data_IF_492596273734
#
_entry.id   IF_492596273734
#
_cell.length_a   1.000
_cell.length_b   1.000
_cell.length_c   1.000
_cell.angle_alpha   90.00
_cell.angle_beta   90.00
_cell.angle_gamma   90.00
#
_symmetry.space_group_name_H-M   'P 1'
#
loop_
_entity.id
_entity.type
_entity.pdbx_description
1 polymer ?
#
# COMPACT_ATOMS: atom_id res chain seq x y z
N UNK A 1 -19.81 -13.31 -2.60
CA UNK A 1 -19.84 -13.00 -3.77
C UNK A 1 -18.61 -12.55 -4.20
N UNK A 2 -18.33 -13.43 -5.36
CA UNK A 2 -17.15 -13.32 -6.21
C UNK A 2 -17.43 -12.12 -7.42
N UNK A 3 -16.73 -11.00 -7.38
CA UNK A 3 -16.83 -10.16 -8.67
C UNK A 3 -15.40 -9.68 -8.88
N UNK A 4 -15.42 -9.51 -10.61
CA UNK A 4 -13.85 -9.09 -10.80
C UNK A 4 -14.11 -7.28 -10.59
N UNK A 5 -12.72 -6.74 -11.02
CA UNK A 5 -12.97 -4.94 -10.62
C UNK A 5 -13.41 -4.57 -11.52
N UNK A 6 -14.21 -5.40 -12.87
CA UNK A 6 -14.57 -4.92 -13.97
C UNK A 6 -16.37 -4.65 -13.55
N UNK A 7 -16.66 -5.65 -13.15
CA UNK A 7 -18.02 -5.85 -12.69
C UNK A 7 -18.28 -4.97 -11.38
N UNK A 8 -17.22 -4.86 -10.57
CA UNK A 8 -17.57 -3.98 -9.59
C UNK A 8 -17.96 -2.60 -9.65
N UNK A 9 -17.05 -1.95 -11.00
CA UNK A 9 -16.90 -0.91 -11.38
C UNK A 9 -18.39 -0.42 -12.18
N UNK A 10 -19.08 -1.46 -12.78
CA UNK A 10 -20.44 -1.67 -13.55
C UNK A 10 -21.14 -1.60 -12.56
N UNK A 11 -21.43 -2.20 -11.51
CA UNK A 11 -22.36 -2.73 -10.26
C UNK A 11 -22.29 -1.21 -9.43
N UNK A 12 -21.24 -1.06 -9.18
CA UNK A 12 -21.28 0.51 -8.21
C UNK A 12 -21.55 1.91 -9.36
N UNK A 13 -22.28 1.71 -10.54
CA UNK A 13 -22.59 2.79 -11.43
C UNK A 13 -24.09 2.54 -11.24
N UNK A 14 -24.80 1.14 -11.19
CA UNK A 14 -25.95 0.76 -11.25
C UNK A 14 -26.92 0.42 -10.05
N UNK A 15 -26.29 -0.28 -9.08
CA UNK A 15 -26.89 -0.80 -8.03
C UNK A 15 -25.81 -0.62 -6.49
N UNK A 16 -25.68 0.47 -6.67
CA UNK A 16 -24.43 1.23 -5.32
C UNK A 16 -25.32 0.98 -3.81
N UNK A 17 -26.85 0.85 -3.92
CA UNK A 17 -27.98 0.82 -3.32
C UNK A 17 -27.48 -0.60 -2.10
N UNK A 18 -27.26 -2.04 -3.35
CA UNK A 18 -27.53 -2.94 -2.65
C UNK A 18 -25.44 -3.49 -1.89
N UNK A 19 -24.78 -2.69 -2.68
CA UNK A 19 -23.63 -2.47 -1.91
C UNK A 19 -23.49 -1.42 -0.91
N UNK A 20 -24.04 -0.95 -0.62
CA UNK A 20 -24.13 -0.04 0.33
C UNK A 20 -25.02 -0.25 1.58
N UNK A 21 -25.87 -1.16 1.41
CA UNK A 21 -27.04 -1.43 2.81
C UNK A 21 -27.88 -2.37 2.24
N UNK A 22 -27.16 -3.71 3.37
CA UNK A 22 -26.88 -3.42 4.32
C UNK A 22 -25.34 -3.61 4.06
N UNK A 23 -24.56 -3.65 3.05
CA UNK A 23 -23.56 -4.03 2.40
C UNK A 23 -22.82 -5.53 2.75
N UNK A 24 -21.93 -5.90 2.54
CA UNK A 24 -21.24 -6.91 3.01
C UNK A 24 -20.52 -7.17 4.13
N UNK A 25 -20.50 -8.27 5.01
CA UNK A 25 -20.05 -8.14 6.16
C UNK A 25 -18.20 -8.07 6.03
N UNK A 26 -17.30 -8.42 4.57
CA UNK A 26 -16.22 -8.68 4.66
C UNK A 26 -16.15 -8.23 3.03
N UNK A 27 -15.22 -7.58 3.18
CA UNK A 27 -14.71 -7.20 1.40
C UNK A 27 -12.95 -7.64 1.53
N UNK A 28 -12.63 -8.47 0.46
CA UNK A 28 -11.33 -8.68 0.21
C UNK A 28 -11.04 -8.65 -0.85
N UNK A 29 -9.68 -7.80 -1.34
CA UNK A 29 -9.04 -7.60 -2.63
C UNK A 29 -8.20 -8.22 -2.82
N UNK A 30 -8.35 -8.89 -3.83
CA UNK A 30 -7.30 -10.26 -4.29
C UNK A 30 -6.72 -9.52 -5.30
N UNK A 31 -4.93 -9.03 -5.00
CA UNK A 31 -4.56 -7.99 -6.32
C UNK A 31 -4.81 -6.63 -6.17
N UNK A 32 -4.39 -6.24 -4.62
CA UNK A 32 -4.98 -5.22 -4.10
C UNK A 32 -4.19 -3.44 -4.84
N UNK A 33 -3.24 -4.15 -4.87
CA UNK A 33 -2.17 -3.06 -6.28
C UNK A 33 -2.69 -2.52 -7.41
N UNK A 34 -4.07 -3.40 -8.09
CA UNK A 34 -4.73 -2.69 -8.54
C UNK A 34 -5.06 -1.48 -8.56
N UNK A 35 -5.75 -1.21 -7.21
CA UNK A 35 -6.22 0.33 -6.71
C UNK A 35 -4.92 1.25 -6.41
N UNK A 36 -4.51 1.65 -7.74
CA UNK A 36 -3.34 2.50 -8.04
C UNK A 36 -3.05 3.50 -7.04
N UNK A 37 -4.44 4.31 -7.34
CA UNK A 37 -4.71 5.70 -6.32
C UNK A 37 -6.04 6.09 -5.73
N UNK A 38 -5.98 7.12 -5.22
CA UNK A 38 -7.05 7.46 -4.39
C UNK A 38 -8.15 7.60 -5.71
N UNK A 39 -7.95 8.46 -6.35
CA UNK A 39 -8.69 9.15 -7.81
C UNK A 39 -8.76 7.94 -8.79
N UNK A 40 -8.49 7.13 -8.48
CA UNK A 40 -9.19 5.87 -9.90
C UNK A 40 -10.24 5.73 -9.28
N UNK A 41 -11.57 5.32 -10.42
CA UNK A 41 -12.92 4.84 -10.32
C UNK A 41 -13.15 4.10 -9.80
N UNK A 42 -12.28 2.78 -9.37
CA UNK A 42 -12.74 1.93 -8.84
C UNK A 42 -12.07 1.57 -7.21
N UNK A 43 -11.14 2.49 -6.79
CA UNK A 43 -10.80 2.90 -5.60
C UNK A 43 -12.03 3.66 -4.68
N UNK A 44 -12.08 4.70 -5.40
CA UNK A 44 -13.76 5.67 -4.98
C UNK A 44 -15.11 4.51 -5.03
N UNK A 45 -14.74 3.84 -5.82
CA UNK A 45 -16.35 3.01 -5.21
C UNK A 45 -15.75 1.36 -4.33
N UNK A 46 -14.72 1.35 -4.21
CA UNK A 46 -14.07 0.36 -3.12
C UNK A 46 -14.19 0.82 -1.67
N UNK A 47 -14.00 2.36 -1.71
CA UNK A 47 -14.07 3.13 -0.31
C UNK A 47 -15.57 3.36 -0.23
N UNK A 48 -16.51 3.20 -1.52
CA UNK A 48 -18.00 3.53 -0.76
C UNK A 48 -18.77 2.43 -0.08
N UNK A 49 -18.21 1.33 -0.37
CA UNK A 49 -18.73 -0.45 -0.19
C UNK A 49 -18.79 -0.16 2.05
N UNK A 50 -19.61 0.13 2.18
CA UNK A 50 -20.33 -0.58 3.17
C UNK A 50 -20.01 -1.61 4.03
N UNK A 51 -18.53 -1.70 4.55
CA UNK A 51 -18.49 -3.40 5.47
C UNK A 51 -18.02 -3.06 6.72
N UNK A 52 -17.53 -4.26 7.49
CA UNK A 52 -17.16 -4.15 8.99
C UNK A 52 -16.10 -4.28 8.77
N UNK A 53 -15.01 -5.31 7.74
CA UNK A 53 -13.72 -5.61 7.72
C UNK A 53 -13.41 -5.54 6.11
N UNK A 54 -11.94 -5.06 6.06
CA UNK A 54 -11.85 -4.82 4.80
C UNK A 54 -10.31 -5.54 4.91
N UNK A 55 -9.85 -6.10 3.91
CA UNK A 55 -8.73 -7.46 3.79
C UNK A 55 -8.27 -6.64 2.23
N UNK A 56 -6.66 -6.54 2.58
CA UNK A 56 -6.02 -6.54 0.72
C UNK A 56 -5.21 -7.55 0.82
N UNK A 57 -5.03 -8.27 -0.42
CA UNK A 57 -4.27 -9.52 -0.44
C UNK A 57 -3.23 -8.52 -1.89
N UNK A 58 -1.63 -9.00 -1.90
CA UNK A 58 -0.89 -8.59 -3.07
C UNK A 58 0.17 -9.57 -2.65
N UNK A 59 0.49 -10.47 -3.58
CA UNK A 59 2.11 -10.83 -4.05
C UNK A 59 2.93 -10.00 -4.05
N UNK A 60 3.06 -8.57 -4.25
CA UNK A 60 4.34 -7.66 -4.25
C UNK A 60 3.98 -6.32 -2.97
N UNK A 61 4.22 -6.32 -2.08
CA UNK A 61 3.64 -5.49 -1.24
C UNK A 61 4.55 -4.11 -1.26
N UNK A 62 5.62 -4.14 -1.58
CA UNK A 62 6.28 -3.25 -2.13
C UNK A 62 7.30 -2.37 -3.51
N UNK A 63 7.00 -2.76 -4.19
CA UNK A 63 7.22 -2.97 -6.26
C UNK A 63 6.44 -1.44 -6.17
N UNK A 64 5.48 -0.78 -5.52
CA UNK A 64 4.58 0.23 -5.30
C UNK A 64 5.13 1.60 -5.03
N UNK A 65 4.88 2.33 -6.12
CA UNK A 65 5.14 3.51 -5.44
C UNK A 65 4.49 4.06 -3.82
N UNK A 66 5.02 4.37 -2.61
CA UNK A 66 4.77 5.06 -1.75
C UNK A 66 3.34 5.29 -1.37
N UNK A 67 2.80 6.36 -2.84
CA UNK A 67 1.23 6.56 -2.66
C UNK A 67 0.51 5.38 -2.38
N UNK A 68 0.65 4.72 -3.52
CA UNK A 68 -0.23 3.80 -3.75
C UNK A 68 0.24 2.42 -2.56
N UNK A 69 0.77 2.59 -2.22
CA UNK A 69 1.15 2.00 -0.28
C UNK A 69 0.44 2.69 0.89
N UNK A 70 0.28 3.75 0.65
CA UNK A 70 -0.26 4.55 1.54
C UNK A 70 -2.07 4.65 0.98
N UNK A 71 -2.15 4.49 -0.02
CA UNK A 71 -3.65 4.34 -0.43
C UNK A 71 -4.27 3.07 -0.23
N UNK A 72 -3.81 1.47 -0.58
CA UNK A 72 -4.09 0.54 0.42
C UNK A 72 -4.48 0.31 1.51
N UNK A 73 -3.38 0.99 2.40
CA UNK A 73 -3.47 1.20 3.52
C UNK A 73 -4.96 1.59 4.18
N UNK A 74 -4.83 3.02 3.64
CA UNK A 74 -5.83 3.98 3.72
C UNK A 74 -7.16 3.60 3.45
N UNK A 75 -7.59 2.28 2.54
CA UNK A 75 -8.70 1.56 2.65
C UNK A 75 -8.86 0.27 3.11
N UNK A 76 -7.87 -0.27 3.94
CA UNK A 76 -7.92 -1.17 4.62
C UNK A 76 -8.40 -0.61 6.01
N UNK A 77 -7.57 0.38 6.82
CA UNK A 77 -8.11 0.89 8.14
C UNK A 77 -7.92 1.92 7.81
N UNK A 78 -8.77 2.91 7.14
CA UNK A 78 -8.91 4.61 7.14
C UNK A 78 -8.25 5.21 8.59
N UNK A 79 -9.45 5.30 9.93
CA UNK A 79 -8.96 5.97 10.97
C UNK A 79 -7.71 5.69 11.70
N UNK A 80 -7.04 4.76 11.54
CA UNK A 80 -5.97 3.95 12.23
C UNK A 80 -5.00 4.30 11.27
N UNK A 81 -5.03 4.61 10.13
CA UNK A 81 -3.87 4.85 9.15
C UNK A 81 -3.60 6.56 9.31
N UNK A 82 -4.61 6.78 9.09
CA UNK A 82 -4.57 8.60 9.30
C UNK A 82 -4.05 9.23 11.04
N UNK A 83 -4.30 8.21 11.88
CA UNK A 83 -3.91 8.73 13.35
C UNK A 83 -2.41 8.56 13.37
N UNK A 84 -2.41 7.02 12.67
CA UNK A 84 -0.88 6.64 12.56
C UNK A 84 0.37 7.34 11.34
N UNK A 85 -0.40 8.17 10.04
CA UNK A 85 0.62 8.30 9.47
C UNK A 85 0.22 9.79 9.11
N UNK A 86 -1.46 10.04 9.43
CA UNK A 86 -1.77 11.40 9.32
C UNK A 86 -2.45 11.16 7.47
N UNK A 87 -2.93 12.81 7.37
CA UNK A 87 -3.45 12.90 5.71
C UNK A 87 -2.99 12.18 4.90
N UNK A 88 -3.15 12.06 4.00
CA UNK A 88 -2.29 12.04 2.57
C UNK A 88 -1.06 13.23 1.97
N UNK A 89 -1.70 14.22 2.39
CA UNK A 89 -0.53 15.25 2.14
C UNK A 89 0.67 15.32 3.42
N UNK A 90 0.35 14.88 4.24
CA UNK A 90 1.55 14.83 5.73
C UNK A 90 2.13 13.47 5.51
N UNK A 91 1.86 12.23 4.82
CA UNK A 91 2.67 10.91 4.46
C UNK A 91 3.30 11.32 3.75
N UNK A 92 3.09 12.35 2.35
CA UNK A 92 3.90 12.36 1.09
C UNK A 92 5.21 13.46 1.66
N UNK A 93 4.88 14.40 2.99
CA UNK A 93 5.82 15.46 3.02
C UNK A 93 7.21 14.57 4.14
N UNK A 94 6.58 13.32 4.69
CA UNK A 94 6.82 12.99 6.04
C UNK A 94 7.90 11.78 5.35
N UNK A 95 7.45 11.11 4.22
CA UNK A 95 7.55 9.65 3.77
C UNK A 95 8.12 9.53 2.35
N UNK A 96 7.17 9.98 1.49
CA UNK A 96 7.48 9.25 -0.09
C UNK A 96 8.53 10.50 -0.74
N UNK A 97 7.86 11.91 -0.49
CA UNK A 97 8.89 13.01 -1.14
C UNK A 97 10.59 13.21 -0.83
N UNK A 98 10.74 12.99 0.80
CA UNK A 98 12.12 12.61 1.19
C UNK A 98 12.79 11.28 1.10
N UNK A 99 12.15 10.49 0.79
CA UNK A 99 12.43 9.41 0.59
C UNK A 99 13.03 8.89 -1.21
N UNK A 100 11.56 9.45 -2.11
CA UNK A 100 12.05 9.73 -3.49
C UNK A 100 13.18 10.29 -4.07
N UNK A 101 13.58 11.53 -3.01
CA UNK A 101 14.75 12.67 -3.56
C UNK A 101 16.05 12.01 -3.31
N UNK A 102 16.05 11.37 -2.10
CA UNK A 102 16.92 10.57 -1.77
C UNK A 102 17.52 9.37 -2.86
N UNK A 103 16.62 8.78 -3.02
CA UNK A 103 17.11 7.76 -4.07
C UNK A 103 17.29 7.95 -5.48
N UNK A 104 16.89 9.04 -5.93
CA UNK A 104 17.07 10.06 -6.85
C UNK A 104 18.33 10.47 -6.57
N UNK A 105 18.89 11.15 -5.61
CA UNK A 105 20.26 11.69 -5.36
C UNK A 105 21.60 10.54 -5.34
N UNK A 106 20.94 9.66 -4.51
CA UNK A 106 21.71 8.87 -4.66
C UNK A 106 22.40 7.72 -6.11
N UNK A 107 21.14 7.55 -6.85
CA UNK A 107 21.30 7.43 -8.31
C UNK A 107 22.16 8.27 -9.18
N UNK A 108 21.97 9.71 -9.20
CA UNK A 108 23.13 10.52 -9.79
C UNK A 108 24.40 10.61 -9.22
N UNK A 109 24.61 10.53 -7.73
CA UNK A 109 25.44 10.43 -6.81
C UNK A 109 26.75 9.38 -6.98
N UNK A 110 25.92 8.44 -7.12
CA UNK A 110 26.34 6.69 -7.60
C UNK A 110 27.53 6.61 -7.79
N UNK A 111 28.04 7.41 -9.05
CA UNK A 111 28.74 7.53 -10.33
C UNK A 111 30.51 8.59 -9.46
N UNK A 112 29.82 9.02 -8.84
CA UNK A 112 30.27 10.55 -9.23
C UNK A 112 31.06 10.86 -7.25
N UNK A 113 30.59 10.38 -6.52
CA UNK A 113 31.00 10.72 -5.15
C UNK A 113 31.46 9.64 -4.62
N UNK A 114 32.66 9.94 -3.64
CA UNK A 114 32.83 9.12 -2.22
C UNK A 114 32.09 8.26 -1.41
N UNK A 115 32.29 6.73 -1.23
CA UNK A 115 31.48 5.60 -0.40
C UNK A 115 30.94 6.41 0.66
N UNK A 116 31.34 7.38 1.62
CA UNK A 116 31.26 8.09 2.66
C UNK A 116 29.39 8.65 2.16
N UNK A 117 29.55 9.52 1.27
CA UNK A 117 28.40 10.44 1.27
C UNK A 117 27.20 9.95 0.86
N UNK A 118 27.47 8.34 -0.13
CA UNK A 118 26.48 7.27 -0.62
C UNK A 118 25.50 6.58 0.43
N UNK A 119 26.63 6.10 1.88
CA UNK A 119 26.46 5.69 2.88
C UNK A 119 25.25 6.41 3.51
N UNK A 120 25.51 7.52 3.93
CA UNK A 120 24.90 8.70 4.53
C UNK A 120 23.42 9.03 4.33
N UNK A 121 23.15 8.55 2.81
CA UNK A 121 22.05 8.71 1.87
C UNK A 121 21.42 7.42 2.27
N UNK A 122 21.95 6.28 2.01
CA UNK A 122 21.50 5.07 2.41
C UNK A 122 20.72 5.09 3.61
N UNK A 123 21.23 5.35 4.68
CA UNK A 123 21.44 5.19 6.28
C UNK A 123 19.80 5.87 6.28
N UNK A 124 20.13 7.42 5.60
CA UNK A 124 19.07 8.31 5.80
C UNK A 124 17.25 7.80 5.38
N UNK A 125 17.37 7.11 4.26
CA UNK A 125 16.47 6.27 3.27
C UNK A 125 16.13 5.20 3.92
N UNK A 126 17.09 4.08 4.61
CA UNK A 126 16.41 3.22 6.03
C UNK A 126 15.72 3.78 6.92
N UNK A 127 16.62 4.52 7.97
CA UNK A 127 15.74 5.00 8.78
C UNK A 127 14.29 5.39 8.75
N UNK A 128 14.19 6.37 7.10
CA UNK A 128 13.36 6.64 7.05
C UNK A 128 11.97 5.59 6.72
N UNK A 129 12.87 3.98 6.20
CA UNK A 129 11.65 3.05 5.71
C UNK A 129 11.78 2.31 7.12
N UNK A 130 12.52 2.12 7.83
CA UNK A 130 12.39 1.52 9.74
C UNK A 130 11.15 2.49 10.22
N UNK A 131 10.96 3.73 9.64
CA UNK A 131 9.93 4.21 10.84
C UNK A 131 8.89 4.24 10.12
N UNK A 132 8.34 3.90 8.94
CA UNK A 132 7.57 3.70 8.14
C UNK A 132 7.33 2.46 8.61
N UNK A 133 7.75 1.54 8.14
CA UNK A 133 7.55 -0.21 8.99
C UNK A 133 6.83 -0.04 9.82
N UNK A 134 7.59 0.52 11.23
CA UNK A 134 6.87 0.30 12.39
C UNK A 134 6.11 0.66 12.67
N UNK A 135 5.47 1.98 11.93
CA UNK A 135 4.08 2.36 11.52
C UNK A 135 3.26 1.92 11.64
N UNK A 136 3.16 0.70 10.47
CA UNK A 136 2.37 -0.05 9.34
C UNK A 136 2.29 -1.09 9.70
N UNK A 137 3.45 -1.90 10.59
CA UNK A 137 3.75 -3.40 11.21
C UNK A 137 2.04 -3.78 11.16
N UNK A 138 1.45 -3.24 12.25
CA UNK A 138 0.40 -3.78 13.35
C UNK A 138 -0.67 -3.99 12.04
N UNK A 139 -0.95 -3.51 11.03
CA UNK A 139 -1.63 -3.97 9.74
C UNK A 139 -1.28 -4.38 8.82
N UNK A 140 0.23 -5.05 8.65
CA UNK A 140 0.47 -5.97 7.34
C UNK A 140 0.99 -7.06 7.85
N UNK A 141 0.61 -8.36 7.53
CA UNK A 141 1.23 -9.45 7.60
C UNK A 141 1.92 -9.90 6.38
N UNK A 142 3.42 -10.07 6.68
CA UNK A 142 4.00 -10.42 5.81
C UNK A 142 4.66 -11.88 5.77
N UNK A 143 4.42 -13.22 4.95
CA UNK A 143 5.11 -13.91 5.05
C UNK A 143 6.08 -14.03 3.77
N UNK A 144 7.26 -15.20 3.87
CA UNK A 144 8.25 -15.11 3.07
C UNK A 144 8.15 -16.82 2.29
N UNK A 145 9.30 -16.46 1.43
CA UNK A 145 9.22 -18.18 0.66
C UNK A 145 10.46 -19.15 1.97
N UNK A 146 10.80 -18.42 2.78
CA UNK A 146 11.78 -19.33 3.90
C UNK A 146 10.99 -19.71 4.25
N UNK A 147 9.47 -19.84 5.08
CA UNK A 147 8.86 -20.53 5.17
C UNK A 147 8.10 -21.79 4.40
N UNK A 148 8.28 -22.08 3.44
CA UNK A 148 7.92 -23.34 2.59
C UNK A 148 9.42 -23.88 1.77
N UNK A 149 10.31 -23.53 2.69
CA UNK A 149 11.84 -24.01 2.30
C UNK A 149 12.05 -25.48 2.81
N UNK A 150 11.55 -26.22 3.88
CA UNK A 150 11.12 -27.48 3.79
C UNK A 150 9.59 -28.26 2.73
N UNK A 151 9.23 -27.53 2.41
CA UNK A 151 7.89 -28.31 2.02
C UNK A 151 8.26 -28.40 0.17
N UNK A 152 9.21 -27.41 -0.13
CA UNK A 152 9.25 -27.45 -1.66
C UNK A 152 10.58 -28.32 -2.14
N UNK A 153 10.73 -28.81 -3.45
CA UNK A 153 11.82 -28.65 -3.96
C UNK A 153 12.76 -27.92 -3.76
N UNK A 154 14.14 -28.40 -3.79
CA UNK A 154 15.31 -26.94 -4.24
C UNK A 154 15.07 -26.87 -5.48
N UNK A 155 15.56 -24.83 -5.04
CA UNK A 155 15.17 -24.61 -6.49
C UNK A 155 16.09 -24.51 -7.19
#
# INVERSE_FOLDING_TARGET
LMMSYCLCRLLATEHVGELLNPGPDVVILDEGHKAKSTDAQITQVLQRIATRRRLAISGFPLQNKLDEYYTLLQWVRPSDIDSALGAKVHFKKLFENPISRLYFSAGLKYRTCSSGQISDIVHKIQRRALLLHSLTKPFILRRGPQLLVNDLPPK
#
